data_IF_784751868387
#
_entry.id   IF_784751868387
#
_cell.length_a   1.000
_cell.length_b   1.000
_cell.length_c   1.000
_cell.angle_alpha   90.00
_cell.angle_beta   90.00
_cell.angle_gamma   90.00
#
_symmetry.space_group_name_H-M   'P 1'
#
loop_
_entity.id
_entity.type
_entity.pdbx_description
1 polymer ?
#
# COMPACT_ATOMS: atom_id res chain seq x y z
N UNK A 1 -2.53 9.16 -6.54
CA UNK A 1 -2.30 10.00 -4.86
C UNK A 1 -2.64 11.50 -5.69
N UNK A 2 -3.12 11.92 -6.28
CA UNK A 2 -3.81 13.36 -6.54
C UNK A 2 -5.14 13.25 -5.69
N UNK A 3 -5.45 12.42 -6.07
CA UNK A 3 -7.25 12.51 -5.50
C UNK A 3 -7.19 12.10 -3.80
N UNK A 4 -6.31 11.65 -2.97
CA UNK A 4 -6.12 11.42 -1.76
C UNK A 4 -5.78 13.21 -1.02
N UNK A 5 -5.04 13.53 -1.52
CA UNK A 5 -4.61 14.92 -1.11
C UNK A 5 -5.72 16.01 -1.47
N UNK A 6 -6.59 16.07 -2.44
CA UNK A 6 -7.80 16.64 -2.16
C UNK A 6 -9.11 16.56 -1.51
N UNK A 7 -8.92 15.43 -1.11
CA UNK A 7 -10.05 14.90 0.42
C UNK A 7 -9.23 14.96 1.37
N UNK A 8 -8.14 14.56 1.71
CA UNK A 8 -7.38 15.57 3.11
C UNK A 8 -7.46 16.87 3.15
N UNK A 9 -7.29 17.84 2.52
CA UNK A 9 -7.19 19.54 2.26
C UNK A 9 -8.77 19.90 2.50
N UNK A 10 -9.70 18.90 1.95
CA UNK A 10 -11.85 18.93 2.46
C UNK A 10 -11.28 18.92 3.68
N UNK A 11 -11.08 18.15 4.49
CA UNK A 11 -11.29 17.76 5.92
C UNK A 11 -10.51 18.78 6.63
N UNK A 12 -9.20 19.47 5.82
CA UNK A 12 -8.48 20.33 6.84
C UNK A 12 -9.35 22.04 6.90
N UNK A 13 -9.98 21.97 5.39
CA UNK A 13 -10.72 22.90 5.39
C UNK A 13 -12.16 23.05 6.53
N UNK A 14 -13.11 22.35 6.96
CA UNK A 14 -13.61 21.75 7.53
C UNK A 14 -13.58 21.78 8.60
N UNK A 15 -12.13 21.66 9.18
CA UNK A 15 -11.48 22.23 10.68
C UNK A 15 -11.29 23.29 10.74
N UNK A 16 -10.95 23.84 9.57
CA UNK A 16 -10.35 25.60 10.25
C UNK A 16 -11.64 26.49 9.91
N UNK A 17 -12.31 26.07 9.12
CA UNK A 17 -14.04 26.93 9.15
C UNK A 17 -15.09 26.44 10.51
N UNK A 18 -14.41 25.34 11.61
CA UNK A 18 -15.23 25.22 12.87
C UNK A 18 -15.90 23.75 12.26
N UNK A 19 -16.49 23.57 11.85
CA UNK A 19 -17.14 22.43 10.89
C UNK A 19 -17.55 20.99 11.86
N UNK A 20 -15.99 20.97 12.03
CA UNK A 20 -15.62 19.98 12.68
C UNK A 20 -14.46 19.98 13.76
N UNK A 21 -14.71 18.76 14.76
CA UNK A 21 -13.96 19.27 15.88
C UNK A 21 -12.58 17.96 15.40
N UNK A 22 -11.43 18.97 16.24
CA UNK A 22 -10.06 17.93 15.86
C UNK A 22 -10.17 16.16 16.02
N UNK A 23 -10.72 15.64 16.80
CA UNK A 23 -10.96 14.56 16.96
C UNK A 23 -11.82 13.82 15.81
N UNK A 24 -12.88 14.53 15.04
CA UNK A 24 -13.64 14.17 13.50
C UNK A 24 -12.61 14.34 12.28
N UNK A 25 -11.75 15.41 12.37
CA UNK A 25 -11.07 15.80 11.47
C UNK A 25 -9.61 14.26 11.58
N UNK A 26 -9.49 14.09 12.67
CA UNK A 26 -8.54 12.76 12.91
C UNK A 26 -8.84 11.25 12.28
N UNK A 27 -10.23 10.95 12.75
CA UNK A 27 -11.04 10.25 12.34
C UNK A 27 -11.02 9.80 10.42
N UNK A 28 -11.62 11.03 9.91
CA UNK A 28 -11.64 11.29 9.08
C UNK A 28 -10.16 11.09 7.94
N UNK A 29 -9.43 12.03 8.33
CA UNK A 29 -8.21 11.58 7.69
C UNK A 29 -7.68 10.02 7.68
N UNK A 30 -8.01 9.37 9.15
CA UNK A 30 -7.33 8.35 9.04
C UNK A 30 -8.42 7.30 8.09
N UNK A 31 -9.46 7.53 8.08
CA UNK A 31 -10.50 6.95 6.83
C UNK A 31 -9.98 6.53 5.79
N UNK A 32 -9.40 8.29 5.21
CA UNK A 32 -9.22 8.38 3.73
C UNK A 32 -7.55 8.21 3.41
N UNK A 33 -6.92 7.63 4.77
CA UNK A 33 -5.69 6.96 4.46
C UNK A 33 -5.47 5.39 4.52
N UNK A 34 -6.67 5.35 5.16
CA UNK A 34 -6.88 3.76 5.68
C UNK A 34 -7.69 2.88 4.83
N UNK A 35 -9.02 3.81 4.05
CA UNK A 35 -9.38 3.35 2.43
C UNK A 35 -8.49 3.06 1.74
N UNK A 36 -7.23 3.19 1.53
CA UNK A 36 -6.48 2.65 0.60
C UNK A 36 -6.60 0.57 1.21
N UNK A 37 -6.84 -0.40 0.85
CA UNK A 37 -6.50 -1.57 1.37
C UNK A 37 -4.95 -1.98 0.98
N UNK A 38 -4.66 -1.60 2.61
CA UNK A 38 -2.67 -1.91 2.76
C UNK A 38 -1.97 -2.84 2.34
N UNK A 39 -3.20 -4.30 2.14
CA UNK A 39 -2.44 -5.31 1.74
C UNK A 39 -2.35 -5.74 0.39
N UNK A 40 -3.36 -4.99 -0.59
CA UNK A 40 -3.22 -5.02 -2.14
C UNK A 40 -2.34 -4.20 -3.34
N UNK A 41 -1.99 -3.10 -2.14
CA UNK A 41 -1.24 -2.04 -3.00
C UNK A 41 0.39 -1.95 -2.11
N UNK A 42 0.49 -2.34 -1.22
CA UNK A 42 1.93 -2.71 -0.24
C UNK A 42 2.60 -3.93 -1.14
N UNK A 43 1.47 -5.00 -0.96
CA UNK A 43 1.77 -5.97 -1.56
C UNK A 43 2.24 -6.30 -3.21
N UNK A 44 1.69 -5.06 -3.64
CA UNK A 44 1.64 -5.09 -5.25
C UNK A 44 3.41 -4.52 -5.51
N UNK A 45 3.61 -3.10 -4.86
CA UNK A 45 4.37 -2.57 -4.75
C UNK A 45 6.21 -3.45 -3.86
N UNK A 46 5.58 -4.09 -3.04
CA UNK A 46 6.66 -5.50 -2.77
C UNK A 46 6.87 -6.08 -3.57
N UNK A 47 6.11 -6.80 -3.85
CA UNK A 47 5.94 -7.79 -4.92
C UNK A 47 7.24 -7.29 -6.54
N UNK A 48 6.49 -6.50 -7.04
CA UNK A 48 7.22 -5.67 -8.03
C UNK A 48 8.43 -5.50 -7.54
N UNK A 49 9.12 -4.67 -6.56
CA UNK A 49 10.25 -4.21 -6.12
C UNK A 49 11.54 -6.11 -5.73
N UNK A 50 10.75 -6.79 -4.80
CA UNK A 50 11.22 -8.43 -5.08
C UNK A 50 11.58 -8.68 -6.37
N UNK A 51 10.70 -8.86 -6.82
CA UNK A 51 10.76 -9.64 -8.95
C UNK A 51 12.02 -8.61 -9.65
N UNK A 52 11.96 -7.68 -9.10
CA UNK A 52 13.04 -6.49 -9.79
C UNK A 52 14.75 -6.97 -9.32
N UNK A 53 14.51 -7.08 -7.91
CA UNK A 53 15.95 -7.70 -7.23
C UNK A 53 16.03 -9.07 -7.70
N UNK A 54 15.65 -10.01 -7.37
CA UNK A 54 15.20 -11.44 -7.80
C UNK A 54 15.63 -11.15 -9.10
N UNK A 55 16.05 -10.82 -10.34
CA UNK A 55 16.54 -10.56 -11.78
C UNK A 55 17.48 -10.29 -11.81
N UNK A 56 17.68 -9.17 -10.94
CA UNK A 56 19.07 -8.60 -10.95
C UNK A 56 20.62 -9.21 -9.91
N UNK A 57 19.99 -10.13 -9.40
CA UNK A 57 20.85 -10.66 -8.51
C UNK A 57 21.97 -11.82 -9.37
N UNK A 58 22.69 -12.15 -8.96
CA UNK A 58 24.12 -12.85 -9.65
C UNK A 58 23.93 -14.29 -9.18
N UNK A 59 23.06 -14.97 -9.22
CA UNK A 59 23.00 -16.23 -9.25
C UNK A 59 22.10 -17.55 -9.97
N UNK A 60 21.87 -18.53 -9.73
CA UNK A 60 21.68 -19.23 -11.19
C UNK A 60 20.36 -19.06 -11.38
N UNK A 61 20.14 -19.37 -12.63
CA UNK A 61 18.31 -19.10 -13.43
C UNK A 61 17.47 -19.83 -12.46
N UNK A 62 17.78 -21.27 -12.01
CA UNK A 62 17.02 -21.98 -11.74
C UNK A 62 17.16 -21.51 -10.21
N UNK A 63 17.50 -21.28 -10.07
CA UNK A 63 17.75 -20.11 -7.91
C UNK A 63 16.78 -18.98 -8.23
N UNK A 64 16.82 -18.40 -9.25
CA UNK A 64 15.89 -16.86 -9.31
C UNK A 64 14.73 -17.25 -9.94
N UNK A 65 14.57 -18.59 -10.40
CA UNK A 65 13.09 -19.64 -10.77
C UNK A 65 11.93 -19.76 -9.64
N UNK A 66 13.28 -20.83 -8.55
CA UNK A 66 12.66 -20.62 -7.09
C UNK A 66 11.90 -19.59 -6.31
N UNK A 67 12.90 -18.36 -6.29
CA UNK A 67 12.44 -17.36 -5.60
C UNK A 67 11.58 -16.37 -6.06
N UNK A 68 11.37 -16.53 -7.74
CA UNK A 68 9.72 -15.74 -8.01
C UNK A 68 8.51 -16.64 -7.59
N UNK A 69 8.85 -18.06 -8.01
CA UNK A 69 7.82 -18.67 -7.76
C UNK A 69 7.50 -18.76 -5.72
N UNK A 70 7.99 -18.45 -5.28
CA UNK A 70 8.00 -18.28 -3.86
C UNK A 70 6.93 -16.57 -3.43
N UNK A 71 7.55 -16.07 -4.35
CA UNK A 71 6.78 -14.28 -4.19
C UNK A 71 5.12 -14.74 -4.66
N UNK A 72 5.07 -15.41 -5.75
CA UNK A 72 4.10 -15.78 -6.80
C UNK A 72 2.63 -16.80 -5.67
N UNK A 73 3.34 -17.61 -4.71
CA UNK A 73 2.73 -18.72 -3.93
C UNK A 73 2.74 -18.15 -2.36
N UNK A 74 2.84 -17.06 -1.93
CA UNK A 74 2.60 -16.57 -0.74
C UNK A 74 1.14 -15.86 -0.27
N UNK A 75 0.67 -16.33 -1.36
CA UNK A 75 -1.00 -16.18 -1.24
C UNK A 75 -1.84 -17.63 -0.70
N UNK A 76 -1.22 -18.47 -1.39
CA UNK A 76 -2.01 -20.03 -0.52
C UNK A 76 -1.15 -20.51 0.34
N UNK A 77 -1.85 -20.72 1.39
CA UNK A 77 -1.52 -21.38 2.58
C UNK A 77 -2.74 -22.05 2.35
N UNK A 78 -2.76 -23.66 1.30
CA UNK A 78 -3.48 -24.48 1.56
C UNK A 78 -3.90 -24.68 2.88
N UNK A 79 -5.44 -25.18 3.18
CA UNK A 79 -5.91 -25.17 4.80
C UNK A 79 -5.69 -26.74 5.03
#
# INVERSE_FOLDING_TARGET
>A
MEHIKGKINEVILLLEEGKISEHEAHIAIAEITTSIPEEDILSSFVNEFMETEIRTMDISEDDKRTLLNCLENEGHVED
#
